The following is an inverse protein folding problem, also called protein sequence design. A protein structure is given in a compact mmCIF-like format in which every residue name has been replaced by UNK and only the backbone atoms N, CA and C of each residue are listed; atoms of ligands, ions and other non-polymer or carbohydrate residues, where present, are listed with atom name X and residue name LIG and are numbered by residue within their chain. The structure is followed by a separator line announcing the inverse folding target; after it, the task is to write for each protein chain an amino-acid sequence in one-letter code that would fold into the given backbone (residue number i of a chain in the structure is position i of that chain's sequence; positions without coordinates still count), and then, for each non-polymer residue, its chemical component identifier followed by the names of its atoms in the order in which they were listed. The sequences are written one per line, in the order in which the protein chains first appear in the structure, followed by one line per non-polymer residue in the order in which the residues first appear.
data_IF_744357505802
#
_entry.id   IF_744357505802
#
_cell.length_a   1.000
_cell.length_b   1.000
_cell.length_c   1.000
_cell.angle_alpha   90.00
_cell.angle_beta   90.00
_cell.angle_gamma   90.00
#
_symmetry.space_group_name_H-M   'P 1'
#
loop_
_entity.id
_entity.type
_entity.pdbx_description
1 polymer ?
#
# COMPACT_ATOMS: atom_id res chain seq x y z
N UNK A 1 28.48 55.23 6.48
CA UNK A 1 28.12 55.46 5.23
C UNK A 1 27.48 54.48 4.64
N UNK A 2 26.47 54.31 4.08
CA UNK A 2 25.73 55.94 3.63
C UNK A 2 24.31 54.70 3.51
N UNK A 3 23.10 55.92 3.69
CA UNK A 3 21.83 55.48 3.46
C UNK A 3 21.55 55.37 1.90
N UNK A 4 20.83 54.82 1.44
CA UNK A 4 19.82 55.07 0.35
C UNK A 4 18.40 54.16 0.63
N UNK A 5 17.54 54.46 0.32
CA UNK A 5 15.88 54.60 0.10
C UNK A 5 16.07 55.38 -1.31
N UNK A 6 14.87 54.08 -1.93
CA UNK A 6 14.76 55.13 -3.18
C UNK A 6 13.00 54.61 -3.05
N UNK A 7 11.98 55.64 -3.09
CA UNK A 7 10.36 55.50 -2.80
C UNK A 7 10.16 55.52 -5.04
N UNK A 8 8.72 54.97 -4.97
CA UNK A 8 8.45 54.80 -6.40
C UNK A 8 7.44 53.70 -6.33
N UNK A 9 6.06 55.27 -6.06
CA UNK A 9 4.81 54.27 -6.23
C UNK A 9 3.47 55.26 -6.85
N UNK A 10 2.49 55.07 -7.70
CA UNK A 10 2.00 54.18 -8.29
C UNK A 10 1.55 54.34 -9.31
N UNK A 11 1.18 53.25 -10.17
CA UNK A 11 0.03 53.57 -11.34
C UNK A 11 -0.82 53.17 -11.38
N UNK A 12 -2.07 53.82 -11.55
CA UNK A 12 -3.64 53.17 -11.62
C UNK A 12 -4.17 53.18 -12.92
N UNK A 13 -4.14 52.10 -13.88
CA UNK A 13 -5.09 52.05 -14.72
C UNK A 13 -6.36 50.77 -14.66
N UNK A 14 -7.46 50.95 -14.26
CA UNK A 14 -8.54 51.26 -14.80
C UNK A 14 -9.48 50.17 -15.23
N UNK A 15 -10.71 50.35 -14.70
CA UNK A 15 -11.47 49.06 -14.50
C UNK A 15 -12.14 48.72 -16.07
N UNK A 16 -11.87 46.97 -15.84
CA UNK A 16 -12.99 46.59 -16.82
C UNK A 16 -13.86 45.36 -16.17
N UNK A 17 -15.31 45.70 -16.10
CA UNK A 17 -15.81 45.03 -16.11
C UNK A 17 -16.26 43.81 -16.77
N UNK A 18 -15.84 42.77 -16.47
CA UNK A 18 -16.02 41.76 -17.42
C UNK A 18 -17.04 40.35 -16.67
N UNK A 19 -18.14 41.01 -16.55
CA UNK A 19 -19.50 39.58 -16.31
C UNK A 19 -19.10 38.44 -16.76
N UNK A 20 -18.32 37.51 -16.15
CA UNK A 20 -18.13 36.36 -16.19
C UNK A 20 -17.93 35.38 -15.35
N UNK A 21 -19.59 35.03 -15.40
CA UNK A 21 -19.62 33.76 -14.46
C UNK A 21 -18.91 32.58 -15.11
N UNK A 22 -17.85 32.75 -14.44
CA UNK A 22 -16.85 31.31 -15.00
C UNK A 22 -18.18 30.25 -13.30
N UNK A 23 -19.18 29.48 -14.60
CA UNK A 23 -19.05 28.13 -14.17
C UNK A 23 -18.67 27.57 -13.01
N UNK A 24 -19.29 27.34 -12.01
CA UNK A 24 -18.13 26.22 -11.13
C UNK A 24 -18.14 25.39 -12.19
N UNK A 25 -16.98 24.66 -12.73
CA UNK A 25 -17.07 23.05 -13.60
C UNK A 25 -17.16 22.20 -11.95
N UNK A 26 -18.25 21.90 -12.22
CA UNK A 26 -18.01 20.27 -11.40
C UNK A 26 -17.22 20.00 -11.80
N UNK A 27 -16.11 19.79 -10.10
CA UNK A 27 -15.24 19.51 -10.13
C UNK A 27 -15.17 17.90 -10.23
N UNK A 28 -14.79 17.19 -11.88
CA UNK A 28 -15.19 16.31 -11.91
C UNK A 28 -13.65 15.19 -11.06
N UNK A 29 -13.74 15.02 -9.96
CA UNK A 29 -12.74 14.44 -8.99
C UNK A 29 -12.42 13.43 -9.74
N UNK A 30 -11.38 13.69 -10.13
CA UNK A 30 -10.08 13.04 -10.81
C UNK A 30 -10.42 11.40 -10.61
N UNK A 31 -10.47 10.35 -11.67
CA UNK A 31 -10.34 9.11 -11.07
C UNK A 31 -9.27 8.65 -10.28
N UNK A 32 -8.53 9.43 -9.73
CA UNK A 32 -7.37 9.72 -8.97
C UNK A 32 -8.04 9.24 -7.45
N UNK A 33 -8.75 10.44 -6.77
CA UNK A 33 -9.18 11.16 -6.01
C UNK A 33 -10.19 10.22 -5.32
N UNK A 34 -10.85 9.59 -5.81
CA UNK A 34 -12.25 8.82 -5.62
C UNK A 34 -11.73 7.05 -4.99
N UNK A 35 -10.02 6.81 -5.76
CA UNK A 35 -9.95 5.61 -4.73
C UNK A 35 -9.32 5.99 -3.56
N UNK A 36 -9.77 5.27 -2.40
CA UNK A 36 -8.95 5.64 -1.04
C UNK A 36 -7.87 5.17 -0.93
N UNK A 37 -6.35 5.84 -0.61
CA UNK A 37 -5.13 5.96 -0.81
C UNK A 37 -4.90 4.44 -0.18
N UNK A 38 -5.95 4.86 1.11
CA UNK A 38 -5.70 3.62 2.46
C UNK A 38 -5.58 2.13 1.62
N UNK A 39 -6.94 1.94 0.79
CA UNK A 39 -6.52 0.84 -0.31
C UNK A 39 -5.96 0.34 -1.18
N UNK A 40 -5.18 1.44 -1.52
CA UNK A 40 -3.65 0.99 -2.60
C UNK A 40 -2.53 0.47 -1.19
N UNK A 41 -2.61 1.22 -0.34
CA UNK A 41 -1.67 0.63 1.19
C UNK A 41 -2.48 -0.14 1.54
N UNK A 42 -3.56 -1.10 1.64
CA UNK A 42 -3.88 -2.44 1.74
C UNK A 42 -3.67 -3.63 0.81
N UNK A 43 -3.25 -3.19 -0.09
CA UNK A 43 -3.42 -4.38 -1.25
C UNK A 43 -1.63 -4.67 -1.22
N UNK A 44 -1.09 -3.19 -1.29
CA UNK A 44 0.70 -3.15 -1.20
C UNK A 44 0.88 -4.85 0.37
N UNK A 45 0.39 -3.98 0.91
CA UNK A 45 0.36 -5.07 2.52
C UNK A 45 0.33 -6.69 2.42
N UNK A 46 -0.55 -7.11 1.87
CA UNK A 46 -1.10 -8.43 1.22
C UNK A 46 -0.34 -8.52 0.36
N UNK A 47 0.31 -7.69 -0.51
CA UNK A 47 1.28 -8.67 -1.77
C UNK A 47 2.38 -8.66 -0.90
N UNK A 48 3.41 -7.73 -0.38
CA UNK A 48 4.21 -8.06 0.72
C UNK A 48 3.67 -9.45 1.72
N UNK A 49 3.02 -9.35 2.14
CA UNK A 49 2.76 -10.08 3.37
C UNK A 49 2.07 -11.77 2.36
N UNK A 50 1.32 -12.13 1.36
CA UNK A 50 1.56 -13.24 0.88
C UNK A 50 2.97 -13.45 -0.08
N UNK A 51 4.01 -12.49 -0.68
CA UNK A 51 5.43 -12.70 -0.56
C UNK A 51 5.87 -13.54 0.12
N UNK A 52 6.12 -13.18 1.45
CA UNK A 52 6.43 -13.64 2.75
C UNK A 52 6.01 -14.71 2.72
N UNK A 53 4.66 -15.37 2.58
CA UNK A 53 3.93 -16.64 2.80
C UNK A 53 4.70 -17.59 2.01
N UNK A 54 5.10 -17.36 0.57
CA UNK A 54 5.52 -17.88 -0.70
C UNK A 54 7.24 -18.27 -0.49
N UNK A 55 7.84 -16.91 -0.09
CA UNK A 55 8.94 -17.34 0.41
C UNK A 55 9.47 -18.31 1.57
N UNK A 56 8.63 -18.25 2.77
CA UNK A 56 8.55 -19.53 3.65
C UNK A 56 8.20 -20.72 3.45
N UNK A 57 7.51 -21.09 2.26
CA UNK A 57 7.58 -21.86 1.72
C UNK A 57 8.62 -22.58 0.96
N UNK A 58 8.97 -21.78 0.66
CA UNK A 58 10.09 -22.09 -0.37
C UNK A 58 11.59 -22.59 0.40
N UNK A 59 12.08 -21.68 2.01
CA UNK A 59 12.62 -22.07 2.61
C UNK A 59 12.00 -23.42 3.85
N UNK A 60 10.83 -23.57 3.98
CA UNK A 60 10.69 -25.26 4.35
C UNK A 60 11.21 -25.88 3.43
N UNK A 61 10.69 -26.16 1.97
CA UNK A 61 11.05 -27.45 0.76
C UNK A 61 12.96 -27.03 1.03
N UNK A 62 13.56 -26.14 1.23
CA UNK A 62 15.29 -26.29 0.88
C UNK A 62 15.39 -27.18 2.42
N UNK A 63 14.90 -26.59 3.37
CA UNK A 63 15.09 -27.24 4.80
C UNK A 63 14.76 -28.49 4.82
N UNK A 64 13.81 -28.74 4.64
CA UNK A 64 13.12 -30.47 4.22
C UNK A 64 14.78 -31.20 3.31
N UNK A 65 14.85 -30.74 1.86
CA UNK A 65 15.92 -31.05 1.70
C UNK A 65 17.44 -31.26 2.02
N UNK A 66 17.49 -30.39 3.05
CA UNK A 66 19.03 -30.56 3.95
C UNK A 66 18.64 -31.49 4.49
N UNK A 67 17.74 -31.76 5.18
CA UNK A 67 17.16 -32.77 6.47
C UNK A 67 17.38 -34.09 5.85
N UNK A 68 17.16 -34.38 4.83
CA UNK A 68 16.75 -35.84 4.09
C UNK A 68 18.34 -36.13 3.55
N UNK A 69 19.62 -34.72 3.59
CA UNK A 69 21.13 -34.94 3.00
C UNK A 69 21.62 -34.84 4.70
N UNK A 70 21.36 -34.93 5.62
CA UNK A 70 21.82 -34.57 6.72
C UNK A 70 22.37 -35.77 7.94
N UNK A 71 23.50 -36.24 8.19
CA UNK A 71 24.81 -37.11 8.51
C UNK A 71 24.42 -37.04 9.98
N UNK A 72 24.20 -35.82 10.32
CA UNK A 72 25.02 -35.53 11.53
C UNK A 72 23.52 -35.62 12.66
N UNK A 73 22.80 -35.78 13.36
CA UNK A 73 21.72 -36.09 14.38
C UNK A 73 21.92 -34.46 15.29
N UNK A 74 22.42 -33.96 15.27
CA UNK A 74 22.26 -32.78 16.46
C UNK A 74 21.95 -31.73 15.46
N UNK A 75 22.66 -31.46 13.86
CA UNK A 75 21.95 -30.90 13.05
C UNK A 75 21.01 -31.37 12.55
N UNK A 76 20.39 -32.90 12.41
CA UNK A 76 19.28 -32.86 11.95
C UNK A 76 18.14 -32.36 12.91
N UNK A 77 18.40 -32.58 14.24
CA UNK A 77 17.77 -32.06 15.36
C UNK A 77 16.99 -30.74 15.46
N UNK A 78 18.70 -29.62 14.95
CA UNK A 78 18.03 -28.53 15.04
C UNK A 78 17.12 -27.88 13.92
N UNK A 79 17.81 -28.57 12.30
CA UNK A 79 16.57 -28.26 11.03
C UNK A 79 15.50 -28.83 11.60
N UNK A 80 15.05 -30.12 12.26
CA UNK A 80 13.08 -30.44 12.86
C UNK A 80 12.96 -28.92 13.79
N UNK A 81 13.29 -28.31 14.45
CA UNK A 81 13.41 -27.27 14.87
C UNK A 81 12.87 -26.14 14.28
N UNK A 82 14.01 -25.84 13.29
CA UNK A 82 13.92 -24.64 12.43
C UNK A 82 12.47 -25.06 11.27
N UNK A 83 12.29 -26.05 11.12
CA UNK A 83 10.79 -26.57 10.16
C UNK A 83 9.70 -26.37 11.28
N UNK A 84 9.78 -26.72 12.30
CA UNK A 84 8.62 -26.42 13.24
C UNK A 84 8.15 -24.84 13.29
N UNK A 85 9.47 -24.41 13.64
CA UNK A 85 8.99 -22.76 13.66
C UNK A 85 8.40 -21.88 12.53
N UNK A 86 9.25 -22.76 11.02
CA UNK A 86 8.65 -22.00 10.16
C UNK A 86 6.99 -22.46 9.76
N UNK A 87 6.73 -23.66 9.88
CA UNK A 87 5.51 -24.12 10.11
C UNK A 87 4.59 -23.83 11.02
N UNK A 88 4.59 -23.41 11.63
CA UNK A 88 3.77 -22.32 13.21
C UNK A 88 3.84 -20.63 12.86
N UNK A 89 5.17 -20.22 12.09
CA UNK A 89 4.69 -19.12 11.40
C UNK A 89 3.94 -18.81 9.62
N UNK A 90 3.79 -20.14 8.90
CA UNK A 90 3.14 -19.91 7.93
C UNK A 90 1.55 -20.29 8.63
N UNK A 91 1.20 -21.20 9.22
CA UNK A 91 -0.13 -21.23 9.95
C UNK A 91 -0.79 -19.87 10.79
N UNK A 92 0.38 -19.48 11.28
CA UNK A 92 -0.06 -18.08 12.18
C UNK A 92 -0.85 -16.76 10.97
N UNK A 93 0.63 -16.60 9.92
CA UNK A 93 0.64 -15.63 8.95
C UNK A 93 -0.74 -15.80 7.60
N UNK A 94 -0.56 -17.02 7.18
CA UNK A 94 -2.27 -17.49 6.05
C UNK A 94 -2.93 -16.74 6.79
N UNK A 95 -3.97 -17.49 7.86
CA UNK A 95 -4.89 -17.10 8.40
C UNK A 95 -5.49 -15.71 8.61
N UNK A 96 -4.05 -14.86 9.14
CA UNK A 96 -4.85 -13.30 9.19
C UNK A 96 -4.23 -13.04 7.87
N UNK A 97 -3.81 -13.52 6.78
CA UNK A 97 -3.79 -12.85 5.33
C UNK A 97 -4.87 -12.93 4.86
N UNK A 98 -5.51 -14.33 4.97
CA UNK A 98 -7.13 -14.43 4.39
C UNK A 98 -8.04 -13.51 4.92
N UNK A 99 -8.15 -12.80 6.59
CA UNK A 99 -9.23 -12.19 6.86
C UNK A 99 -8.90 -10.90 6.11
N UNK A 100 -7.84 -10.62 6.12
CA UNK A 100 -7.10 -9.14 5.40
C UNK A 100 -7.76 -8.90 3.76
N UNK A 101 -7.74 -9.82 3.17
CA UNK A 101 -7.96 -10.29 1.94
C UNK A 101 -9.16 -10.13 1.59
N UNK A 102 -10.03 -10.66 2.49
CA UNK A 102 -11.23 -10.33 2.75
C UNK A 102 -11.94 -9.41 3.05
N UNK A 103 -11.94 -8.78 3.91
CA UNK A 103 -11.70 -6.87 4.36
C UNK A 103 -11.51 -6.53 2.77
N UNK A 104 -10.41 -5.95 2.65
CA UNK A 104 -10.01 -4.89 1.23
C UNK A 104 -10.97 -6.06 0.19
N UNK A 105 -11.11 -7.09 -0.23
CA UNK A 105 -12.32 -7.21 -0.76
C UNK A 105 -13.23 -6.64 -1.26
N UNK A 106 -14.14 -6.41 0.44
CA UNK A 106 -14.81 -6.13 0.28
C UNK A 106 -15.15 -4.53 0.50
N UNK A 107 -13.99 -4.06 0.79
CA UNK A 107 -13.83 -2.13 1.10
C UNK A 107 -13.62 -2.32 -1.27
N UNK A 108 -12.77 -3.15 -2.00
CA UNK A 108 -12.78 -2.83 -3.43
C UNK A 108 -14.64 -2.70 -4.35
N UNK A 109 -15.35 -3.74 -3.79
CA UNK A 109 -16.64 -4.13 -4.32
C UNK A 109 -17.69 -2.35 -4.11
N UNK A 110 -17.44 -1.78 -2.42
CA UNK A 110 -18.23 -0.89 -1.80
C UNK A 110 -17.78 -0.03 -2.81
N UNK A 111 -15.85 0.87 -3.36
CA UNK A 111 -15.31 1.63 -3.42
C UNK A 111 -15.95 1.60 -5.19
N UNK A 112 -16.52 0.34 -5.87
CA UNK A 112 -16.41 -0.01 -7.27
C UNK A 112 -17.94 0.62 -7.56
N UNK A 113 -18.89 -0.35 -6.61
CA UNK A 113 -20.23 -0.11 -6.47
C UNK A 113 -20.80 1.27 -6.41
N UNK A 114 -20.19 2.46 -5.66
CA UNK A 114 -20.02 3.78 -5.27
C UNK A 114 -19.78 4.78 -6.39
N UNK A 115 -19.02 4.08 -7.09
CA UNK A 115 -18.56 4.81 -8.72
C UNK A 115 -20.27 4.21 -9.82
N UNK A 116 -20.41 2.92 -9.64
CA UNK A 116 -21.52 2.49 -10.58
C UNK A 116 -22.93 3.30 -10.60
N UNK A 117 -22.91 3.95 -8.96
CA UNK A 117 -24.07 4.45 -8.90
C UNK A 117 -24.02 5.67 -8.56
N UNK A 118 -23.54 6.48 -8.57
CA UNK A 118 -22.86 8.22 -8.06
C UNK A 118 -22.84 8.61 -9.81
#
# INVERSE_FOLDING_TARGET
MSTSAENGVPTLHEFHDGDGHAEHVEDAASPRELISPDLRKYLAEIKGQAQFLLYLADQIEESLDQLVQEGDPCHGAFLCKVLGMYSAQLETKHQGLGEKIAETCQEVYVTVREREHG
#
